data_IF_380909984707
#
_entry.id   IF_380909984707
#
_cell.length_a   1.000
_cell.length_b   1.000
_cell.length_c   1.000
_cell.angle_alpha   90.00
_cell.angle_beta   90.00
_cell.angle_gamma   90.00
#
_symmetry.space_group_name_H-M   'P 1'
#
loop_
_entity.id
_entity.type
_entity.pdbx_description
1 polymer ?
#
# COMPACT_ATOMS: atom_id res chain seq x y z
N UNK A 1 -48.64 -0.26 -39.28
CA UNK A 1 -47.69 -0.79 -38.37
C UNK A 1 -46.68 0.21 -37.58
N UNK A 2 -46.88 0.48 -36.13
CA UNK A 2 -46.57 1.27 -34.94
C UNK A 2 -45.33 0.67 -34.52
N UNK A 3 -43.97 1.29 -34.74
CA UNK A 3 -42.71 1.20 -33.83
C UNK A 3 -42.82 2.02 -32.36
N UNK A 4 -42.75 1.85 -32.27
CA UNK A 4 -42.69 1.94 -30.43
C UNK A 4 -41.65 2.18 -30.32
N UNK A 5 -40.94 3.44 -30.69
CA UNK A 5 -39.18 3.53 -29.98
C UNK A 5 -39.66 3.49 -27.95
N UNK A 6 -38.89 2.66 -27.30
CA UNK A 6 -38.58 2.42 -26.27
C UNK A 6 -37.29 3.34 -25.50
N UNK A 7 -37.85 4.31 -24.98
CA UNK A 7 -36.96 5.24 -24.53
C UNK A 7 -36.14 4.60 -23.24
N UNK A 8 -34.80 4.29 -23.31
CA UNK A 8 -34.37 3.52 -22.04
C UNK A 8 -33.67 4.64 -21.60
N UNK A 9 -33.91 5.04 -20.11
CA UNK A 9 -33.41 6.29 -19.23
C UNK A 9 -32.24 5.34 -18.74
N UNK A 10 -30.75 5.21 -18.28
CA UNK A 10 -29.77 4.66 -18.15
C UNK A 10 -29.40 5.91 -17.47
N UNK A 11 -29.74 5.51 -15.99
CA UNK A 11 -29.08 6.14 -14.80
C UNK A 11 -27.56 5.99 -14.68
N UNK A 12 -26.52 6.53 -15.13
CA UNK A 12 -25.51 6.71 -14.59
C UNK A 12 -25.05 7.58 -13.42
N UNK A 13 -24.83 6.96 -12.26
CA UNK A 13 -24.55 7.47 -11.11
C UNK A 13 -23.29 8.18 -10.99
N UNK A 14 -23.69 9.20 -10.71
CA UNK A 14 -22.06 10.14 -10.93
C UNK A 14 -21.25 9.94 -9.88
N UNK A 15 -19.90 9.72 -10.28
CA UNK A 15 -18.75 9.31 -9.31
C UNK A 15 -18.20 10.40 -8.97
N UNK A 16 -18.03 10.39 -7.28
CA UNK A 16 -16.96 11.71 -6.85
C UNK A 16 -15.69 11.05 -6.77
N UNK A 17 -14.44 11.71 -7.45
CA UNK A 17 -13.49 11.38 -7.91
C UNK A 17 -12.67 12.38 -7.10
N UNK A 18 -11.46 12.20 -6.69
CA UNK A 18 -10.45 13.21 -5.93
C UNK A 18 -9.20 12.33 -6.16
N UNK A 19 -8.32 13.75 -6.66
CA UNK A 19 -6.54 12.87 -6.45
C UNK A 19 -6.21 12.35 -5.09
N UNK A 20 -5.66 11.50 -4.47
CA UNK A 20 -5.56 10.71 -3.32
C UNK A 20 -4.31 10.16 -3.63
N UNK A 21 -3.48 10.09 -2.25
CA UNK A 21 -2.21 9.59 -1.79
C UNK A 21 -2.29 7.80 -1.32
N UNK A 22 -1.68 7.29 -1.87
CA UNK A 22 -1.83 5.86 -1.48
C UNK A 22 -0.59 5.53 -0.64
N UNK A 23 -0.02 4.83 0.93
CA UNK A 23 1.01 4.86 1.50
C UNK A 23 0.81 3.59 1.84
N UNK A 24 2.01 2.41 1.92
CA UNK A 24 1.96 1.23 2.68
C UNK A 24 3.75 0.90 3.06
N UNK A 25 3.37 0.50 4.19
CA UNK A 25 4.46 -0.25 4.69
C UNK A 25 4.49 -1.55 4.23
N UNK A 26 5.46 -2.40 3.61
CA UNK A 26 6.03 -3.63 3.44
C UNK A 26 7.29 -4.21 4.28
N UNK A 27 6.94 -5.07 4.80
CA UNK A 27 8.21 -6.12 5.72
C UNK A 27 8.26 -6.94 5.38
N UNK A 28 9.23 -7.48 4.71
CA UNK A 28 9.86 -8.64 4.68
C UNK A 28 10.48 -9.65 5.58
N UNK A 29 10.29 -10.58 6.28
CA UNK A 29 10.62 -11.02 7.47
C UNK A 29 11.44 -12.83 6.69
N UNK A 30 12.61 -13.15 6.78
CA UNK A 30 13.01 -14.40 6.39
C UNK A 30 14.07 -14.79 7.70
N UNK A 31 13.68 -16.19 7.90
CA UNK A 31 14.29 -17.11 8.97
C UNK A 31 15.23 -17.81 8.35
N UNK A 32 15.97 -17.80 8.32
CA UNK A 32 17.15 -19.11 8.53
C UNK A 32 17.28 -19.75 9.35
N UNK A 33 17.63 -21.32 9.43
CA UNK A 33 18.09 -22.12 10.06
C UNK A 33 19.42 -22.66 9.76
N UNK A 34 20.69 -23.09 10.63
CA UNK A 34 21.60 -23.79 10.45
C UNK A 34 21.90 -24.85 11.44
N UNK A 35 22.72 -25.95 10.85
CA UNK A 35 23.51 -26.75 11.67
C UNK A 35 25.13 -26.89 11.57
N UNK A 36 25.58 -26.28 12.38
CA UNK A 36 27.42 -25.96 12.09
C UNK A 36 27.74 -26.47 10.43
N UNK A 37 27.00 -25.43 9.78
CA UNK A 37 27.25 -24.96 8.42
C UNK A 37 27.28 -26.00 7.42
N UNK A 38 27.69 -27.26 7.83
CA UNK A 38 26.60 -28.20 7.06
C UNK A 38 25.66 -28.54 6.37
N UNK A 39 24.47 -27.88 7.14
CA UNK A 39 22.90 -27.70 6.91
C UNK A 39 22.48 -26.26 6.68
N UNK A 40 22.29 -25.82 5.64
CA UNK A 40 21.69 -23.96 5.39
C UNK A 40 20.12 -24.34 4.91
N UNK A 41 19.13 -23.64 5.68
CA UNK A 41 18.16 -23.36 5.26
C UNK A 41 17.65 -22.17 5.78
N UNK A 42 16.14 -21.71 4.72
CA UNK A 42 15.67 -20.86 4.73
C UNK A 42 14.13 -21.37 5.19
N UNK A 43 13.70 -21.12 6.45
CA UNK A 43 12.86 -22.02 6.96
C UNK A 43 11.20 -20.79 7.03
N UNK A 44 11.69 -19.18 7.18
CA UNK A 44 10.59 -19.02 6.81
C UNK A 44 10.66 -17.63 5.96
N UNK A 45 10.20 -17.42 4.48
CA UNK A 45 9.73 -16.09 3.89
C UNK A 45 8.68 -15.42 3.69
N UNK A 46 8.38 -14.15 4.56
CA UNK A 46 6.84 -13.83 4.45
C UNK A 46 7.16 -12.38 4.07
N UNK A 47 6.30 -12.11 3.46
CA UNK A 47 5.90 -10.60 3.24
C UNK A 47 4.77 -9.96 3.68
N UNK A 48 4.18 -9.02 4.31
CA UNK A 48 3.51 -8.54 5.07
C UNK A 48 3.30 -7.12 4.69
N UNK A 49 2.31 -6.73 4.32
CA UNK A 49 2.01 -5.70 3.82
C UNK A 49 0.65 -4.77 5.13
N UNK A 50 1.15 -3.48 5.28
CA UNK A 50 0.58 -2.77 6.45
C UNK A 50 -0.07 -1.66 6.15
N UNK A 51 -0.63 -0.55 6.66
CA UNK A 51 -0.79 0.85 6.37
C UNK A 51 0.14 1.34 7.51
N UNK A 52 0.69 2.78 7.30
CA UNK A 52 1.10 3.69 7.96
C UNK A 52 0.12 4.53 8.58
N UNK A 53 0.67 5.06 9.76
CA UNK A 53 -0.18 6.46 10.36
C UNK A 53 -0.76 7.39 8.75
N UNK A 54 -1.37 8.33 9.36
CA UNK A 54 -1.69 9.46 8.67
C UNK A 54 -1.32 10.56 8.80
N UNK A 55 -0.16 11.14 9.93
CA UNK A 55 1.60 11.86 9.69
C UNK A 55 2.56 10.85 9.17
N UNK A 56 2.28 9.57 9.36
CA UNK A 56 3.76 9.31 8.23
C UNK A 56 3.44 9.10 6.98
N UNK A 57 2.06 8.93 6.49
CA UNK A 57 1.41 9.04 4.87
C UNK A 57 1.80 10.75 4.34
N UNK A 58 1.52 11.41 5.40
CA UNK A 58 1.68 13.01 4.83
C UNK A 58 3.70 13.19 5.10
N UNK A 59 3.85 12.53 6.01
CA UNK A 59 5.64 12.97 5.56
C UNK A 59 6.52 12.16 4.65
N UNK A 60 6.02 10.90 4.24
CA UNK A 60 6.21 10.28 2.90
C UNK A 60 6.02 11.58 1.53
N UNK A 61 4.48 11.77 1.58
CA UNK A 61 4.45 12.59 0.91
C UNK A 61 5.24 14.06 0.60
N UNK A 62 5.24 14.35 1.50
CA UNK A 62 6.41 15.82 1.62
C UNK A 62 7.91 15.75 1.51
N UNK A 63 8.53 14.95 2.11
CA UNK A 63 9.50 14.53 1.75
C UNK A 63 10.14 13.38 1.29
N UNK A 64 9.17 12.47 0.92
CA UNK A 64 10.00 11.42 -0.32
C UNK A 64 10.55 10.34 0.94
N UNK A 65 10.42 10.63 2.12
CA UNK A 65 11.59 9.87 3.35
C UNK A 65 10.11 9.76 4.42
N UNK A 66 10.56 8.33 5.34
CA UNK A 66 10.25 8.11 6.21
C UNK A 66 11.14 7.34 7.13
N UNK A 67 11.10 7.67 8.52
CA UNK A 67 12.31 6.60 9.26
C UNK A 67 13.55 6.88 8.86
N UNK A 68 14.15 8.14 8.27
CA UNK A 68 15.60 7.79 7.86
C UNK A 68 15.51 7.08 6.09
N UNK A 69 14.51 6.52 6.18
CA UNK A 69 14.47 5.48 4.76
C UNK A 69 14.08 6.22 3.47
N UNK A 70 14.47 6.58 2.58
CA UNK A 70 14.41 7.15 1.52
C UNK A 70 13.65 6.53 0.91
N UNK A 71 12.21 7.16 0.05
CA UNK A 71 11.73 6.54 -1.40
C UNK A 71 12.59 6.99 -2.97
N UNK A 72 12.19 6.06 -3.05
CA UNK A 72 12.71 6.02 -4.84
C UNK A 72 11.51 6.27 -5.77
N UNK A 73 11.77 7.77 -6.91
CA UNK A 73 10.85 7.12 -7.69
C UNK A 73 10.60 6.42 -8.61
N UNK A 74 9.74 5.48 -8.71
CA UNK A 74 9.71 4.72 -9.69
C UNK A 74 9.20 5.02 -11.12
N UNK A 75 8.28 5.55 -11.26
CA UNK A 75 7.27 5.99 -12.44
C UNK A 75 6.86 7.60 -12.10
N UNK A 76 6.36 8.18 -13.05
CA UNK A 76 5.61 9.65 -12.66
C UNK A 76 4.78 9.51 -11.09
N UNK A 77 4.03 8.83 -10.64
CA UNK A 77 3.32 8.42 -9.88
C UNK A 77 3.66 7.48 -8.65
N UNK A 78 4.38 6.74 -8.55
CA UNK A 78 4.95 5.91 -7.87
C UNK A 78 6.32 5.70 -7.88
N UNK A 79 6.58 5.82 -5.74
CA UNK A 79 7.84 5.67 -5.27
C UNK A 79 7.51 4.25 -4.26
N UNK A 80 9.20 4.11 -3.96
CA UNK A 80 9.35 2.66 -3.18
C UNK A 80 10.67 3.09 -2.95
N UNK A 81 10.88 2.96 -1.24
CA UNK A 81 12.35 2.46 -1.00
C UNK A 81 12.64 1.24 -1.21
N UNK A 82 13.89 0.81 -1.33
CA UNK A 82 14.79 -0.34 -1.51
C UNK A 82 15.93 -0.75 -0.82
N UNK A 83 15.13 -0.83 0.62
CA UNK A 83 15.68 -1.26 1.27
C UNK A 83 16.34 -2.85 1.07
N UNK A 84 17.57 -3.52 0.84
CA UNK A 84 17.93 -4.51 0.79
C UNK A 84 17.64 -5.53 2.24
N UNK A 85 16.91 -6.81 1.17
CA UNK A 85 16.50 -7.70 2.19
C UNK A 85 18.20 -8.68 2.66
N UNK A 86 18.44 -7.85 3.74
CA UNK A 86 20.04 -9.03 4.13
C UNK A 86 19.56 -10.12 5.20
N UNK A 87 19.59 -10.82 5.10
CA UNK A 87 19.65 -12.51 6.14
C UNK A 87 21.22 -12.75 6.01
N UNK A 88 21.33 -13.63 7.28
CA UNK A 88 22.47 -14.66 7.34
C UNK A 88 22.27 -15.74 7.83
N UNK A 89 22.83 -16.74 7.71
CA UNK A 89 23.08 -17.92 8.76
C UNK A 89 23.76 -17.91 9.57
N UNK A 90 23.23 -18.53 10.76
CA UNK A 90 24.38 -18.30 12.33
C UNK A 90 25.01 -19.93 12.22
N UNK A 91 26.12 -20.42 13.00
CA UNK A 91 26.33 -21.60 12.94
C UNK A 91 25.15 -22.71 13.63
N UNK A 92 24.58 -22.48 14.58
CA UNK A 92 23.55 -23.54 15.10
C UNK A 92 22.04 -22.28 15.58
N UNK A 93 20.87 -23.21 15.20
CA UNK A 93 19.95 -22.56 15.38
C UNK A 93 19.26 -21.74 14.41
N UNK A 94 18.44 -21.42 14.57
CA UNK A 94 17.57 -19.92 13.53
C UNK A 94 17.72 -18.75 14.02
N UNK A 95 17.38 -17.80 12.95
CA UNK A 95 17.89 -16.18 13.09
C UNK A 95 16.44 -16.01 11.91
N UNK A 96 16.67 -14.90 12.27
CA UNK A 96 14.78 -13.92 11.91
C UNK A 96 15.70 -12.86 11.41
N UNK A 97 15.65 -12.25 10.01
CA UNK A 97 15.95 -11.04 9.62
C UNK A 97 14.30 -10.08 9.09
N UNK A 98 14.29 -9.33 9.62
CA UNK A 98 13.18 -8.13 9.02
C UNK A 98 13.36 -6.97 8.31
N UNK A 99 13.15 -7.08 7.29
CA UNK A 99 13.36 -5.89 6.50
C UNK A 99 12.42 -5.05 6.34
N UNK A 100 11.74 -3.52 6.15
CA UNK A 100 11.19 -2.61 6.29
C UNK A 100 11.23 -1.51 4.95
N UNK A 101 10.53 -1.58 4.10
CA UNK A 101 9.95 -0.58 2.32
C UNK A 101 9.17 -0.18 3.04
N UNK A 102 8.67 1.15 1.99
CA UNK A 102 7.64 1.91 2.45
C UNK A 102 7.14 2.25 0.70
N UNK A 103 5.92 2.48 0.27
CA UNK A 103 5.34 2.59 -1.20
C UNK A 103 4.65 3.74 -0.36
N UNK A 104 4.54 4.05 -1.90
CA UNK A 104 3.78 5.58 -2.30
C UNK A 104 2.82 5.57 -3.23
N UNK A 105 1.85 5.97 -3.95
CA UNK A 105 1.62 5.99 -4.79
C UNK A 105 0.55 7.16 -4.82
N UNK A 106 0.10 7.67 -5.97
CA UNK A 106 -0.30 9.62 -6.07
C UNK A 106 -1.63 8.88 -7.60
N UNK A 107 -2.69 8.94 -7.54
CA UNK A 107 -3.60 8.63 -8.13
C UNK A 107 -4.78 9.26 -7.77
N UNK A 108 -6.41 8.55 -8.81
CA UNK A 108 -7.72 9.19 -8.50
C UNK A 108 -8.44 8.09 -7.83
N UNK A 109 -8.72 8.52 -6.68
CA UNK A 109 -10.44 7.45 -5.95
C UNK A 109 -11.19 7.71 -6.37
N UNK A 110 -12.05 6.69 -7.22
CA UNK A 110 -13.38 6.57 -7.12
C UNK A 110 -14.50 6.18 -6.01
N UNK A 111 -14.72 6.99 -5.52
CA UNK A 111 -16.19 6.75 -4.23
C UNK A 111 -17.29 5.91 -5.01
N UNK A 112 -17.25 4.63 -4.55
CA UNK A 112 -18.29 3.76 -4.77
C UNK A 112 -18.57 2.36 -3.78
N UNK A 113 -20.07 2.78 -3.60
CA UNK A 113 -20.97 2.10 -2.47
C UNK A 113 -20.72 0.38 -3.12
N UNK A 114 -19.32 -0.28 -2.99
CA UNK A 114 -19.40 -1.64 -2.60
C UNK A 114 -18.11 -2.71 -3.15
N UNK A 115 -17.63 -1.94 -3.70
CA UNK A 115 -16.00 -3.23 -4.42
C UNK A 115 -14.83 -1.99 -4.72
N UNK A 116 -14.59 -0.82 -4.03
CA UNK A 116 -13.66 -0.03 -4.29
C UNK A 116 -12.99 -0.06 -3.19
N UNK A 117 -11.30 0.22 -2.97
CA UNK A 117 -10.34 0.34 -2.05
C UNK A 117 -10.80 1.51 -0.68
N UNK A 118 -11.88 2.19 -1.32
CA UNK A 118 -12.50 3.09 -0.19
C UNK A 118 -13.90 2.66 0.03
N UNK A 119 -14.50 1.19 0.31
CA UNK A 119 -15.30 1.01 1.17
C UNK A 119 -15.95 0.94 2.77
N UNK A 120 -16.51 1.89 3.05
CA UNK A 120 -16.48 2.03 4.21
C UNK A 120 -15.90 3.33 4.63
N UNK A 121 -15.13 4.00 4.11
CA UNK A 121 -14.53 5.07 4.30
C UNK A 121 -15.10 6.34 4.45
N UNK A 122 -15.14 7.40 4.86
CA UNK A 122 -15.53 8.46 5.20
C UNK A 122 -15.74 9.56 4.64
N UNK A 123 -16.13 10.04 3.07
CA UNK A 123 -15.26 10.35 2.04
C UNK A 123 -15.01 12.11 2.46
N UNK A 124 -15.99 12.39 3.63
CA UNK A 124 -15.53 14.22 4.02
C UNK A 124 -14.43 14.08 5.16
N UNK A 125 -13.71 13.06 5.46
CA UNK A 125 -12.46 12.93 6.29
C UNK A 125 -11.35 12.80 5.69
N UNK A 126 -11.07 13.43 4.55
CA UNK A 126 -10.32 13.20 3.82
C UNK A 126 -8.42 12.44 4.03
N UNK A 127 -9.02 11.37 4.54
CA UNK A 127 -8.45 10.55 4.99
C UNK A 127 -9.28 8.74 5.18
N UNK A 128 -8.84 7.60 4.56
CA UNK A 128 -8.88 6.15 4.78
C UNK A 128 -7.58 5.32 4.98
N UNK A 129 -7.98 4.88 6.42
CA UNK A 129 -7.08 3.53 7.18
C UNK A 129 -7.36 2.40 7.13
N UNK A 130 -6.92 1.51 5.88
CA UNK A 130 -7.44 0.04 5.59
C UNK A 130 -6.18 -0.98 6.37
N UNK A 131 -6.63 -2.07 6.12
CA UNK A 131 -5.36 -3.35 7.04
C UNK A 131 -4.26 -2.95 6.52
N UNK A 132 -4.00 -2.77 4.87
CA UNK A 132 -2.93 -2.73 4.36
C UNK A 132 -2.27 -1.28 3.68
N UNK A 133 -3.46 -0.56 3.81
CA UNK A 133 -3.02 0.91 3.34
C UNK A 133 -3.42 2.10 4.13
N UNK A 134 -2.89 3.40 4.23
CA UNK A 134 -3.42 4.43 4.21
C UNK A 134 -3.81 5.31 2.91
N UNK A 135 -4.79 5.95 2.91
CA UNK A 135 -5.39 6.70 1.50
C UNK A 135 -5.49 8.39 1.75
N UNK A 136 -5.25 9.26 1.66
CA UNK A 136 -5.61 10.54 2.26
C UNK A 136 -5.88 11.39 0.31
N UNK A 137 -6.74 12.30 0.88
CA UNK A 137 -7.44 12.83 -0.31
C UNK A 137 -7.77 14.41 0.56
N UNK A 138 -7.85 15.67 -0.35
CA UNK A 138 -8.65 16.56 -0.13
C UNK A 138 -9.98 16.75 0.41
N UNK A 139 -10.24 16.68 1.19
CA UNK A 139 -11.98 16.39 1.69
C UNK A 139 -12.89 17.81 1.10
N UNK A 140 -12.38 18.87 0.33
CA UNK A 140 -13.13 19.96 -0.34
C UNK A 140 -14.08 19.42 -1.27
N UNK A 141 -14.54 17.70 -1.97
CA UNK A 141 -15.28 17.04 -2.82
C UNK A 141 -16.57 17.06 -2.55
#
# INVERSE_FOLDING_TARGET
MHSSSQVVEVLSRAFITANATFCAKVSRTVCTKCFLRWSLAVTHDETTVQNVTASQCMEMRRSQQLNGIRLEQIDANRWSSKQPTEYSYGWIGTRCYTTTNYRMEQGVIKFYDGLSRTSGCNKTLGKCITATETILWNPSI
#
